data_IF_253599739453
#
_entry.id   IF_253599739453
#
_cell.length_a   1.000
_cell.length_b   1.000
_cell.length_c   1.000
_cell.angle_alpha   90.00
_cell.angle_beta   90.00
_cell.angle_gamma   90.00
#
_symmetry.space_group_name_H-M   'P 1'
#
loop_
_entity.id
_entity.type
_entity.pdbx_description
1 polymer ?
#
# COMPACT_ATOMS: atom_id res chain seq x y z
N UNK A 1 26.19 4.02 44.65
CA UNK A 1 25.88 4.00 45.99
C UNK A 1 24.92 2.58 46.07
N UNK A 2 24.57 2.37 47.30
CA UNK A 2 23.92 1.46 48.21
C UNK A 2 22.94 2.03 49.11
N UNK A 3 21.65 1.16 49.28
CA UNK A 3 20.57 1.53 50.38
C UNK A 3 21.57 0.47 51.53
N UNK A 4 21.78 0.66 52.65
CA UNK A 4 21.67 0.07 53.77
C UNK A 4 20.59 -0.28 54.39
N UNK A 5 19.99 -1.32 54.53
CA UNK A 5 18.65 -1.58 55.30
C UNK A 5 18.74 -2.80 56.30
N UNK A 6 18.44 -1.84 57.61
CA UNK A 6 18.29 -2.83 58.73
C UNK A 6 16.79 -3.36 58.89
N UNK A 7 17.33 -4.83 59.35
CA UNK A 7 16.42 -5.44 59.21
C UNK A 7 16.39 -5.83 61.13
N UNK A 8 15.16 -6.10 61.47
CA UNK A 8 14.92 -6.54 62.92
C UNK A 8 13.70 -7.94 63.08
N UNK A 9 14.33 -8.65 63.12
CA UNK A 9 13.51 -10.20 63.53
C UNK A 9 13.00 -10.62 62.34
N UNK A 10 13.60 -9.87 60.64
CA UNK A 10 13.26 -9.99 59.35
C UNK A 10 12.30 -9.11 58.54
N UNK A 11 12.03 -8.29 59.94
CA UNK A 11 11.05 -6.91 59.08
C UNK A 11 12.26 -5.80 59.15
N UNK A 12 11.93 -4.64 57.83
CA UNK A 12 12.86 -3.53 57.97
C UNK A 12 12.20 -2.34 58.94
N UNK A 13 13.85 -2.34 59.54
CA UNK A 13 13.34 -1.01 60.75
C UNK A 13 13.70 -0.15 60.55
N UNK A 14 14.77 0.13 60.26
CA UNK A 14 15.55 1.57 58.90
C UNK A 14 16.20 1.03 57.64
N UNK A 15 15.91 2.41 57.18
CA UNK A 15 16.75 2.07 55.62
C UNK A 15 17.75 3.53 55.88
N UNK A 16 19.19 3.25 55.12
CA UNK A 16 19.94 4.71 55.22
C UNK A 16 20.26 4.61 53.89
N UNK A 17 19.91 6.17 53.13
CA UNK A 17 20.60 6.46 52.01
C UNK A 17 21.96 6.96 52.01
N UNK A 18 22.49 7.48 53.21
CA UNK A 18 23.41 8.70 53.01
C UNK A 18 24.69 7.59 54.43
N UNK A 19 25.72 8.40 53.49
CA UNK A 19 27.16 7.59 54.32
C UNK A 19 27.13 8.23 55.31
N UNK A 20 27.72 7.42 56.58
CA UNK A 20 27.73 7.95 57.42
C UNK A 20 27.93 6.47 59.00
N UNK A 21 28.48 6.86 60.07
CA UNK A 21 28.41 6.03 60.98
C UNK A 21 27.41 5.99 61.53
N UNK A 22 26.58 4.21 61.45
CA UNK A 22 25.21 4.18 62.11
C UNK A 22 25.57 2.69 62.64
N UNK A 23 24.69 2.62 63.87
CA UNK A 23 24.81 2.03 65.19
C UNK A 23 23.76 0.74 64.76
N UNK A 24 23.84 -0.84 65.03
CA UNK A 24 23.12 -1.64 65.05
C UNK A 24 23.40 -2.46 65.97
N UNK A 25 21.83 -2.81 66.51
CA UNK A 25 22.14 -3.83 67.88
C UNK A 25 22.22 -5.19 67.47
N UNK A 26 23.68 -5.31 67.50
CA UNK A 26 23.96 -7.01 68.00
C UNK A 26 23.19 -8.08 68.32
N UNK A 27 22.90 -9.08 67.54
CA UNK A 27 22.39 -10.00 67.71
C UNK A 27 20.57 -10.02 67.44
N UNK A 28 20.34 -9.14 67.36
CA UNK A 28 19.01 -8.67 67.15
C UNK A 28 19.00 -7.84 65.52
N UNK A 29 19.49 -7.13 65.07
CA UNK A 29 19.62 -6.71 63.52
C UNK A 29 20.54 -6.64 63.07
N UNK A 30 20.27 -7.13 61.29
CA UNK A 30 20.99 -7.53 60.38
C UNK A 30 21.06 -6.51 59.39
N UNK A 31 21.94 -6.34 58.51
CA UNK A 31 21.77 -5.28 57.87
C UNK A 31 22.03 -5.95 56.38
N UNK A 32 21.21 -5.52 55.51
CA UNK A 32 21.22 -6.09 53.91
C UNK A 32 21.91 -4.62 53.12
N UNK A 33 22.25 -5.01 52.53
CA UNK A 33 22.58 -3.71 51.29
C UNK A 33 21.50 -3.68 50.01
N UNK A 34 21.48 -2.99 49.64
CA UNK A 34 20.51 -2.93 48.31
C UNK A 34 21.47 -1.66 47.23
N UNK A 35 21.11 -2.42 46.00
CA UNK A 35 22.08 -1.34 44.78
C UNK A 35 20.82 -0.15 44.85
N UNK A 36 21.45 1.25 44.82
CA UNK A 36 20.63 2.73 44.69
C UNK A 36 21.27 2.84 43.18
N UNK A 37 21.94 2.65 42.15
CA UNK A 37 21.88 2.74 41.04
C UNK A 37 21.22 1.95 40.10
N UNK A 38 20.90 2.57 38.56
CA UNK A 38 20.26 1.80 38.01
C UNK A 38 21.10 0.13 37.32
N UNK A 39 20.27 -0.51 37.15
CA UNK A 39 20.32 -1.71 36.96
C UNK A 39 19.72 -2.42 35.11
N UNK A 40 20.94 -2.82 34.53
CA UNK A 40 20.22 -3.51 33.65
C UNK A 40 19.91 -5.23 33.34
N UNK A 41 18.71 -5.20 33.18
CA UNK A 41 18.09 -6.82 33.26
C UNK A 41 18.11 -7.00 31.67
N UNK A 42 18.41 -8.08 30.87
CA UNK A 42 18.07 -8.65 30.12
C UNK A 42 17.66 -9.55 29.85
N UNK A 43 16.44 -9.68 29.38
CA UNK A 43 15.47 -10.83 29.04
C UNK A 43 16.26 -11.96 28.25
N UNK A 44 15.79 -13.11 28.18
CA UNK A 44 16.03 -14.14 27.49
C UNK A 44 15.30 -14.37 26.16
N UNK A 45 15.60 -14.33 24.97
CA UNK A 45 15.14 -14.58 23.90
C UNK A 45 13.95 -15.05 23.83
N UNK A 46 12.95 -14.81 23.32
CA UNK A 46 11.53 -15.37 23.23
C UNK A 46 10.63 -15.53 22.30
N UNK A 47 10.00 -16.39 21.99
CA UNK A 47 9.13 -16.64 20.54
C UNK A 47 7.57 -16.01 20.74
N UNK A 48 7.30 -15.20 19.82
CA UNK A 48 6.24 -15.04 20.14
C UNK A 48 4.85 -14.58 18.49
N UNK A 49 3.66 -14.51 18.44
CA UNK A 49 3.36 -14.67 17.42
C UNK A 49 2.97 -13.22 16.80
N UNK A 50 2.99 -12.75 16.34
CA UNK A 50 2.26 -10.97 15.33
C UNK A 50 1.21 -11.80 14.50
N UNK A 51 0.54 -10.89 14.47
CA UNK A 51 -1.14 -11.03 14.02
C UNK A 51 -1.49 -11.53 12.58
N UNK A 52 -0.30 -11.40 11.76
CA UNK A 52 -0.05 -12.15 10.48
C UNK A 52 -0.05 -13.43 10.90
N UNK A 53 0.11 -14.57 11.96
CA UNK A 53 0.38 -15.55 12.52
C UNK A 53 2.06 -16.35 11.91
N UNK A 54 3.25 -15.13 11.83
CA UNK A 54 4.22 -15.07 11.53
C UNK A 54 5.09 -15.39 13.17
N UNK A 55 5.71 -16.45 13.37
CA UNK A 55 6.70 -16.62 14.49
C UNK A 55 8.22 -15.57 14.39
N UNK A 56 8.29 -14.39 15.55
CA UNK A 56 9.39 -14.14 15.65
C UNK A 56 9.72 -13.96 16.76
N UNK A 57 11.62 -13.54 17.44
CA UNK A 57 12.27 -14.28 18.20
C UNK A 57 12.69 -12.86 18.65
N UNK A 58 11.53 -12.53 19.88
CA UNK A 58 12.47 -10.94 20.33
C UNK A 58 13.36 -11.29 21.68
N UNK A 59 14.01 -10.53 21.40
CA UNK A 59 15.06 -9.68 23.07
C UNK A 59 14.66 -8.62 23.27
N UNK A 60 14.94 -7.99 24.61
CA UNK A 60 14.81 -7.03 25.15
C UNK A 60 15.59 -6.67 25.90
N UNK A 61 16.09 -5.38 27.02
CA UNK A 61 16.99 -4.91 27.91
C UNK A 61 15.46 -3.98 28.71
N UNK A 62 15.87 -3.72 30.01
CA UNK A 62 14.98 -3.28 30.64
C UNK A 62 15.86 -2.68 31.74
N UNK A 63 16.10 -1.08 31.71
CA UNK A 63 16.98 -0.43 33.17
C UNK A 63 15.98 0.07 33.96
N UNK A 64 16.09 -0.29 35.05
CA UNK A 64 15.54 -0.25 36.23
C UNK A 64 16.11 -0.27 37.78
N UNK A 65 15.31 0.71 38.67
CA UNK A 65 16.17 1.02 39.95
C UNK A 65 15.19 0.35 41.05
N UNK A 66 15.95 0.13 42.40
CA UNK A 66 15.22 -0.27 43.35
C UNK A 66 14.69 1.14 43.59
N UNK A 67 13.64 1.98 43.76
CA UNK A 67 13.00 3.23 44.01
C UNK A 67 12.51 2.92 45.83
N UNK A 68 11.65 2.13 46.27
CA UNK A 68 11.57 2.11 47.62
C UNK A 68 12.32 0.96 48.11
N UNK A 69 13.44 1.13 48.54
CA UNK A 69 14.23 -0.18 49.38
C UNK A 69 13.44 -1.10 50.36
N UNK A 70 12.31 -0.56 51.17
CA UNK A 70 10.88 -0.67 52.48
C UNK A 70 10.09 -1.83 51.46
N UNK A 71 9.66 -1.22 50.73
CA UNK A 71 8.65 -1.91 50.12
C UNK A 71 9.32 -3.39 48.70
N UNK A 72 10.28 -3.14 48.16
CA UNK A 72 11.16 -4.08 47.91
C UNK A 72 11.57 -5.10 48.69
N UNK A 73 11.91 -5.30 49.38
CA UNK A 73 12.15 -6.18 50.79
C UNK A 73 11.33 -6.90 51.05
N UNK A 74 10.02 -5.78 51.27
CA UNK A 74 9.18 -6.67 51.97
C UNK A 74 8.60 -7.78 50.95
N UNK A 75 8.04 -7.56 49.46
CA UNK A 75 7.30 -8.14 48.67
C UNK A 75 8.11 -8.69 48.02
N UNK A 76 9.45 -8.72 47.59
CA UNK A 76 10.44 -8.60 46.47
C UNK A 76 11.62 -9.67 47.33
N UNK A 77 12.09 -9.28 48.17
CA UNK A 77 13.45 -9.68 48.77
C UNK A 77 14.81 -9.63 48.35
N UNK A 78 14.40 -10.22 47.10
CA UNK A 78 15.76 -10.28 46.73
C UNK A 78 15.80 -9.69 44.66
N UNK A 79 17.22 -9.00 44.54
CA UNK A 79 17.17 -8.79 42.57
C UNK A 79 17.09 -9.22 42.09
N UNK A 80 17.06 -10.54 42.49
CA UNK A 80 16.90 -11.98 40.97
C UNK A 80 15.20 -12.11 41.19
N UNK A 81 14.63 -12.55 41.93
CA UNK A 81 13.39 -12.18 42.31
C UNK A 81 13.10 -11.05 41.34
N UNK A 82 13.32 -10.05 41.94
CA UNK A 82 12.83 -8.69 41.31
C UNK A 82 12.77 -8.83 39.72
N UNK A 83 14.43 -8.60 39.21
CA UNK A 83 14.03 -9.13 37.81
C UNK A 83 13.34 -10.05 37.14
N UNK A 84 13.22 -11.40 37.85
CA UNK A 84 12.14 -12.38 37.44
C UNK A 84 10.77 -12.02 37.18
N UNK A 85 10.02 -10.83 38.17
CA UNK A 85 8.91 -10.14 38.00
C UNK A 85 8.76 -9.01 36.83
N UNK A 86 10.11 -8.32 36.78
CA UNK A 86 9.75 -7.35 35.62
C UNK A 86 10.17 -7.84 34.30
N UNK A 87 11.02 -9.40 34.26
CA UNK A 87 10.82 -10.34 33.09
C UNK A 87 9.29 -11.07 32.59
N UNK A 88 8.37 -11.45 33.64
CA UNK A 88 7.25 -11.50 33.42
C UNK A 88 6.17 -10.29 33.02
N UNK A 89 6.55 -9.26 34.07
CA UNK A 89 5.23 -8.05 33.41
C UNK A 89 6.06 -7.81 31.72
N UNK A 90 7.24 -7.84 31.34
CA UNK A 90 7.63 -7.00 29.63
C UNK A 90 6.83 -8.55 29.06
N UNK A 91 7.25 -9.82 29.26
CA UNK A 91 6.92 -10.59 28.55
C UNK A 91 5.61 -10.79 27.79
N UNK A 92 4.91 -10.62 29.32
CA UNK A 92 3.42 -10.27 28.85
C UNK A 92 2.66 -8.91 28.19
N UNK A 93 3.27 -8.00 27.87
CA UNK A 93 3.02 -6.30 27.28
C UNK A 93 3.44 -6.67 26.07
N UNK A 94 5.16 -7.43 25.73
CA UNK A 94 5.99 -7.35 24.77
C UNK A 94 4.87 -8.03 23.39
N UNK A 95 3.92 -9.19 24.02
CA UNK A 95 3.77 -10.53 23.95
C UNK A 95 2.45 -9.81 23.15
N UNK A 96 1.43 -9.35 24.18
CA UNK A 96 0.29 -8.63 23.47
C UNK A 96 0.16 -7.10 22.54
N UNK A 97 1.01 -6.41 22.87
CA UNK A 97 1.74 -5.34 21.56
C UNK A 97 2.08 -5.82 20.20
N UNK A 98 2.79 -7.18 20.03
CA UNK A 98 3.08 -7.63 18.92
C UNK A 98 2.43 -8.07 18.42
N UNK A 99 1.66 -9.27 19.32
CA UNK A 99 0.35 -9.76 18.62
C UNK A 99 -1.04 -8.88 17.67
N UNK A 100 -0.75 -7.65 18.29
CA UNK A 100 -1.54 -6.70 17.93
C UNK A 100 -0.90 -6.47 16.36
N UNK A 101 0.07 -6.30 16.07
CA UNK A 101 0.90 -5.96 15.20
C UNK A 101 1.67 -6.76 13.79
N UNK A 102 1.38 -6.56 12.34
CA UNK A 102 1.57 -6.81 11.58
C UNK A 102 3.42 -7.58 11.37
N UNK A 103 3.89 -8.71 11.27
CA UNK A 103 5.23 -8.33 10.86
C UNK A 103 6.10 -7.17 9.80
N UNK A 104 5.42 -7.28 8.88
CA UNK A 104 6.07 -5.93 8.01
C UNK A 104 5.63 -4.47 8.68
N UNK A 105 5.00 -4.33 9.36
CA UNK A 105 4.78 -3.17 10.25
C UNK A 105 5.86 -2.87 11.46
N UNK A 106 6.53 -4.18 12.00
CA UNK A 106 7.39 -4.56 13.10
C UNK A 106 8.86 -3.81 12.32
N UNK A 107 9.03 -4.57 11.10
CA UNK A 107 10.49 -4.16 10.59
C UNK A 107 10.47 -3.35 9.96
N UNK A 108 9.73 -2.54 9.13
CA UNK A 108 9.72 -1.08 8.17
C UNK A 108 9.90 -0.04 8.66
N UNK A 109 9.48 -0.03 9.88
CA UNK A 109 9.51 1.88 11.02
C UNK A 109 10.34 1.32 11.89
N UNK A 110 11.43 2.30 11.91
CA UNK A 110 12.96 3.05 13.24
C UNK A 110 11.38 3.76 13.96
N UNK A 111 10.32 4.28 13.09
CA UNK A 111 9.62 5.08 14.16
C UNK A 111 8.76 4.42 15.15
N UNK A 112 8.04 3.41 14.19
CA UNK A 112 7.36 2.06 14.61
C UNK A 112 8.02 1.75 15.81
N UNK A 113 9.51 1.55 15.82
CA UNK A 113 9.47 0.96 17.32
C UNK A 113 9.49 2.16 18.03
N UNK A 114 10.04 3.28 17.77
CA UNK A 114 10.07 4.25 18.95
C UNK A 114 9.21 4.31 19.79
N UNK A 115 7.97 4.29 19.11
CA UNK A 115 6.30 4.68 20.07
C UNK A 115 6.56 3.14 20.88
N UNK A 116 6.65 2.18 20.26
CA UNK A 116 5.65 0.92 20.89
C UNK A 116 6.77 0.64 22.22
N UNK A 117 8.40 0.81 22.04
CA UNK A 117 9.29 1.13 23.61
C UNK A 117 8.86 1.88 24.33
N UNK A 118 8.21 3.38 24.14
CA UNK A 118 7.75 4.30 24.72
C UNK A 118 6.18 3.57 25.38
N UNK A 119 5.37 3.20 24.50
CA UNK A 119 4.58 2.52 25.10
C UNK A 119 4.37 1.15 26.21
N UNK A 120 5.57 0.14 25.60
CA UNK A 120 5.72 -0.64 26.58
C UNK A 120 6.10 0.07 27.82
N UNK A 121 7.32 0.64 27.74
CA UNK A 121 8.24 1.36 29.19
C UNK A 121 7.05 1.98 30.01
N UNK A 122 5.80 3.05 29.30
CA UNK A 122 4.93 3.62 30.29
C UNK A 122 3.97 2.41 30.61
N UNK A 123 3.50 1.24 30.21
CA UNK A 123 2.78 0.36 30.80
C UNK A 123 3.73 -0.82 31.84
N UNK A 124 4.47 -1.30 31.44
CA UNK A 124 5.86 -2.36 32.64
C UNK A 124 5.57 -0.84 33.78
N UNK A 125 5.97 0.16 33.40
CA UNK A 125 6.41 1.11 34.78
C UNK A 125 4.90 0.92 35.64
N UNK A 126 3.69 1.39 34.97
CA UNK A 126 2.53 1.35 35.50
C UNK A 126 2.19 0.33 36.13
N UNK A 127 2.05 -1.04 35.51
CA UNK A 127 2.23 -2.46 36.03
C UNK A 127 3.17 -2.71 37.65
N UNK A 128 4.47 -2.13 37.17
CA UNK A 128 5.13 -2.03 38.70
C UNK A 128 4.74 -1.35 39.95
N UNK A 129 4.60 -0.21 39.39
CA UNK A 129 4.02 0.72 40.45
C UNK A 129 2.52 0.48 40.91
N UNK A 130 1.81 0.02 39.92
CA UNK A 130 0.42 -1.00 40.63
C UNK A 130 0.72 -2.20 41.70
N UNK A 131 1.59 -2.52 41.41
CA UNK A 131 1.92 -3.63 42.23
C UNK A 131 2.85 -3.77 43.50
N UNK A 132 2.73 -2.66 43.48
CA UNK A 132 4.04 -1.91 45.31
C UNK A 132 5.18 -2.89 45.22
N UNK A 133 5.99 -3.03 44.34
CA UNK A 133 7.16 -3.71 44.67
C UNK A 133 8.39 -2.89 44.83
N UNK A 134 7.75 -1.53 44.80
CA UNK A 134 9.25 -0.61 45.17
C UNK A 134 10.52 -0.56 44.26
N UNK A 135 9.97 -0.98 42.69
CA UNK A 135 11.06 -0.55 41.58
C UNK A 135 10.32 0.15 41.03
N UNK A 136 11.22 0.71 39.98
CA UNK A 136 11.34 1.66 39.17
C UNK A 136 11.86 1.66 38.08
N UNK A 137 11.01 1.22 36.83
CA UNK A 137 11.35 0.98 35.47
C UNK A 137 11.75 2.20 34.77
N UNK A 138 12.91 2.61 34.22
CA UNK A 138 13.28 3.71 33.59
C UNK A 138 13.15 3.68 31.90
N UNK A 139 13.28 2.88 31.46
CA UNK A 139 13.39 2.25 30.41
C UNK A 139 13.11 1.26 29.96
N UNK A 140 12.40 0.52 28.44
CA UNK A 140 12.29 -0.76 28.19
C UNK A 140 12.50 -0.62 26.36
N UNK A 141 13.67 -1.50 25.75
CA UNK A 141 13.92 -1.62 24.79
C UNK A 141 14.06 -2.79 24.29
N UNK A 142 12.94 -2.89 22.92
CA UNK A 142 13.36 -4.06 22.29
C UNK A 142 14.53 -3.78 21.19
N UNK A 143 15.50 -4.80 21.57
CA UNK A 143 16.74 -5.02 20.62
C UNK A 143 16.73 -5.77 19.20
N UNK A 144 15.93 -6.75 19.31
CA UNK A 144 16.11 -7.43 17.93
C UNK A 144 14.38 -8.20 17.87
N UNK A 145 14.60 -8.33 16.81
CA UNK A 145 13.01 -9.04 16.42
C UNK A 145 13.39 -9.59 14.90
N UNK A 146 13.58 -11.47 15.04
CA UNK A 146 14.51 -11.94 14.19
C UNK A 146 13.01 -13.12 13.55
N UNK A 147 13.48 -13.76 12.46
CA UNK A 147 12.13 -14.77 12.50
C UNK A 147 13.36 -16.25 13.04
N UNK A 148 12.59 -17.30 13.17
CA UNK A 148 13.40 -17.90 14.04
C UNK A 148 14.36 -18.61 12.93
N UNK A 149 15.39 -19.42 13.01
CA UNK A 149 16.15 -19.71 12.20
C UNK A 149 15.69 -21.00 11.30
N UNK A 150 14.64 -21.90 11.95
CA UNK A 150 13.76 -22.62 11.43
C UNK A 150 13.40 -22.80 10.04
N UNK A 151 12.24 -21.76 10.38
CA UNK A 151 11.58 -21.02 9.53
C UNK A 151 11.68 -19.89 8.55
N UNK A 152 12.86 -19.54 8.96
CA UNK A 152 13.91 -18.38 8.20
C UNK A 152 13.06 -18.86 6.39
N UNK A 153 14.00 -19.50 6.18
CA UNK A 153 13.36 -19.65 4.55
C UNK A 153 12.55 -19.98 3.83
N UNK A 154 11.15 -20.81 4.52
CA UNK A 154 9.66 -20.78 4.02
C UNK A 154 9.30 -19.67 4.30
N UNK A 155 9.35 -18.89 5.20
CA UNK A 155 8.61 -17.61 5.23
C UNK A 155 9.39 -16.77 4.33
N UNK A 156 10.45 -16.25 4.15
CA UNK A 156 10.80 -15.54 3.16
C UNK A 156 10.04 -16.01 1.45
N UNK A 157 10.17 -16.92 1.05
CA UNK A 157 9.68 -17.64 0.17
C UNK A 157 8.92 -17.61 -0.17
N UNK A 158 7.63 -17.48 0.99
CA UNK A 158 5.88 -17.26 1.03
C UNK A 158 6.19 -15.68 0.92
N UNK A 159 6.74 -14.87 1.60
CA UNK A 159 6.57 -13.31 1.32
C UNK A 159 7.05 -13.04 -0.41
N UNK A 160 7.84 -14.25 -0.74
CA UNK A 160 8.51 -13.79 -1.96
C UNK A 160 7.23 -13.97 -2.93
N UNK A 161 6.73 -14.92 -2.73
CA UNK A 161 5.66 -15.28 -3.56
C UNK A 161 3.76 -14.67 -3.59
N UNK A 162 3.74 -13.94 -2.17
CA UNK A 162 3.00 -13.12 -2.01
C UNK A 162 2.78 -11.82 -2.38
N UNK A 163 4.27 -11.47 -2.66
CA UNK A 163 4.70 -10.11 -3.63
C UNK A 163 4.79 -10.22 -4.75
N UNK A 164 5.07 -11.53 -5.39
CA UNK A 164 4.84 -11.95 -6.66
C UNK A 164 3.27 -12.11 -7.52
N UNK A 165 2.28 -12.88 -6.34
CA UNK A 165 1.03 -12.34 -6.31
C UNK A 165 0.50 -11.09 -6.78
N UNK A 166 0.75 -10.21 -5.68
CA UNK A 166 0.25 -8.96 -5.91
C UNK A 166 0.54 -8.13 -6.57
N UNK A 167 2.03 -8.43 -7.08
CA UNK A 167 2.99 -7.64 -8.75
C UNK A 167 1.79 -8.01 -9.83
N UNK A 168 1.41 -9.46 -10.07
CA UNK A 168 1.13 -9.90 -11.22
C UNK A 168 -0.34 -9.31 -11.00
N UNK A 169 -1.01 -9.40 -10.32
CA UNK A 169 -2.36 -8.67 -9.75
C UNK A 169 -2.67 -7.05 -10.89
N UNK A 170 -1.65 -6.65 -9.47
CA UNK A 170 -1.42 -4.78 -10.29
C UNK A 170 -1.30 -4.69 -11.98
N UNK A 171 -0.58 -5.84 -12.27
CA UNK A 171 -0.26 -6.12 -13.60
C UNK A 171 -1.47 -6.41 -14.23
N UNK A 172 -2.22 -7.22 -14.31
CA UNK A 172 -3.12 -7.48 -15.06
C UNK A 172 -4.61 -6.80 -14.63
N UNK A 173 -4.31 -5.99 -13.60
CA UNK A 173 -5.78 -5.04 -13.76
C UNK A 173 -5.01 -3.30 -14.19
N UNK A 174 -3.73 -3.38 -14.18
CA UNK A 174 -3.37 -2.08 -15.28
C UNK A 174 -2.99 -2.16 -16.98
N UNK A 175 -3.50 -3.67 -16.63
CA UNK A 175 -3.67 -3.88 -18.44
C UNK A 175 -5.11 -4.35 -18.88
N UNK A 176 -6.07 -4.59 -17.65
CA UNK A 176 -7.17 -4.39 -18.26
C UNK A 176 -7.89 -2.72 -18.13
N UNK A 177 -7.29 -1.81 -17.39
CA UNK A 177 -7.70 -0.38 -17.47
C UNK A 177 -7.34 0.02 -18.60
N UNK A 178 -6.03 -0.36 -19.36
CA UNK A 178 -5.29 0.25 -20.40
C UNK A 178 -5.99 -0.05 -21.64
N UNK A 179 -6.71 -1.57 -21.64
CA UNK A 179 -7.25 -2.04 -23.10
C UNK A 179 -8.52 -1.13 -22.74
N UNK A 180 -9.21 -1.09 -21.44
CA UNK A 180 -10.48 -0.14 -21.80
C UNK A 180 -10.36 1.16 -22.08
N UNK A 181 -9.83 2.25 -21.90
CA UNK A 181 -9.16 3.19 -22.33
C UNK A 181 -8.99 3.25 -23.73
N UNK A 182 -8.33 2.17 -24.36
CA UNK A 182 -7.52 2.29 -25.69
C UNK A 182 -8.37 1.76 -26.23
N UNK A 183 -9.93 1.08 -25.96
CA UNK A 183 -11.03 0.35 -27.15
C UNK A 183 -11.80 1.70 -26.90
N UNK A 184 -12.26 2.57 -25.80
CA UNK A 184 -12.90 3.42 -25.23
C UNK A 184 -12.66 4.78 -26.43
N UNK A 185 -11.12 5.12 -26.73
CA UNK A 185 -10.51 5.91 -27.26
C UNK A 185 -11.17 5.77 -29.06
N UNK A 186 -10.34 4.11 -29.26
CA UNK A 186 -10.71 3.64 -30.57
C UNK A 186 -12.44 3.80 -31.17
N UNK A 187 -13.15 3.17 -30.33
CA UNK A 187 -14.45 3.33 -30.62
C UNK A 187 -14.96 4.67 -30.89
N UNK A 188 -14.60 5.93 -30.05
CA UNK A 188 -15.38 6.87 -30.04
C UNK A 188 -14.43 7.59 -31.21
N UNK A 189 -12.94 7.26 -31.78
CA UNK A 189 -12.66 7.81 -33.16
C UNK A 189 -13.26 7.53 -34.15
N UNK A 190 -13.58 6.30 -34.02
CA UNK A 190 -14.44 5.70 -35.14
C UNK A 190 -15.66 6.10 -35.36
N UNK A 191 -16.46 6.54 -33.69
CA UNK A 191 -17.80 7.55 -34.50
C UNK A 191 -17.68 8.62 -35.23
N UNK A 192 -16.57 9.44 -34.32
CA UNK A 192 -16.46 10.50 -34.93
C UNK A 192 -16.08 10.40 -36.01
N UNK A 193 -15.14 9.72 -36.64
CA UNK A 193 -14.94 9.80 -38.35
C UNK A 193 -15.80 9.48 -39.56
N UNK A 194 -17.14 8.28 -38.73
CA UNK A 194 -18.19 7.80 -39.46
C UNK A 194 -18.89 9.04 -39.50
N UNK A 195 -19.55 9.28 -38.20
CA UNK A 195 -19.90 11.09 -38.44
C UNK A 195 -19.75 11.92 -38.89
N UNK A 196 -18.71 11.99 -39.32
CA UNK A 196 -18.09 13.30 -40.22
C UNK A 196 -17.89 12.64 -41.70
N UNK A 197 -17.57 11.67 -41.97
CA UNK A 197 -17.94 11.10 -43.29
C UNK A 197 -19.78 10.87 -43.72
N UNK A 198 -20.68 10.16 -42.89
CA UNK A 198 -21.61 10.92 -43.37
C UNK A 198 -22.38 12.31 -43.54
N UNK A 199 -21.87 13.28 -42.46
CA UNK A 199 -21.94 14.38 -42.74
C UNK A 199 -21.57 14.88 -44.30
N UNK A 200 -20.44 14.81 -44.63
CA UNK A 200 -19.39 15.29 -45.60
C UNK A 200 -20.50 14.41 -46.97
N UNK A 201 -20.83 13.07 -46.96
CA UNK A 201 -21.89 12.30 -47.81
C UNK A 201 -23.31 13.30 -48.21
N UNK A 202 -23.54 13.93 -46.61
CA UNK A 202 -24.69 14.81 -46.73
C UNK A 202 -25.12 15.72 -47.45
N UNK A 203 -23.83 17.14 -47.16
CA UNK A 203 -23.53 17.91 -47.73
C UNK A 203 -23.35 17.61 -49.67
N UNK A 204 -22.39 16.78 -49.71
CA UNK A 204 -21.92 16.46 -51.23
C UNK A 204 -23.56 16.25 -51.55
N UNK A 205 -24.31 15.18 -51.82
CA UNK A 205 -25.42 14.78 -51.58
C UNK A 205 -26.69 16.18 -52.11
N UNK A 206 -26.61 16.82 -50.86
CA UNK A 206 -27.67 18.12 -50.96
C UNK A 206 -26.90 19.49 -52.02
N UNK A 207 -25.41 19.27 -52.48
CA UNK A 207 -25.14 20.04 -53.24
C UNK A 207 -25.80 19.27 -54.76
N UNK A 208 -25.12 18.32 -54.86
CA UNK A 208 -25.77 17.44 -56.15
C UNK A 208 -27.03 17.40 -56.47
N UNK A 209 -28.07 17.42 -55.52
CA UNK A 209 -29.53 17.46 -55.52
C UNK A 209 -29.94 19.05 -55.85
N UNK A 210 -29.44 20.16 -54.94
CA UNK A 210 -29.54 22.50 -55.53
C UNK A 210 -28.80 22.06 -56.96
N UNK A 211 -27.66 21.08 -57.32
CA UNK A 211 -27.55 21.37 -58.94
C UNK A 211 -28.24 20.43 -59.78
N UNK A 212 -28.90 19.54 -59.18
CA UNK A 212 -30.00 19.18 -60.45
C UNK A 212 -30.99 19.41 -60.77
N UNK A 213 -31.52 20.17 -59.81
CA UNK A 213 -32.55 21.03 -59.57
C UNK A 213 -32.05 22.36 -60.44
N UNK A 214 -31.23 22.85 -60.27
CA UNK A 214 -30.43 24.23 -61.42
C UNK A 214 -30.62 24.20 -62.69
N UNK A 215 -29.94 22.45 -62.34
CA UNK A 215 -30.15 21.97 -64.23
C UNK A 215 -31.29 21.82 -64.67
N UNK A 216 -32.54 20.89 -64.50
CA UNK A 216 -33.72 20.76 -64.65
C UNK A 216 -34.58 22.32 -64.88
N UNK A 217 -34.49 22.94 -64.06
CA UNK A 217 -35.32 24.33 -64.19
C UNK A 217 -34.52 25.37 -65.27
N UNK A 218 -33.21 25.16 -65.38
CA UNK A 218 -32.61 26.06 -66.72
C UNK A 218 -32.90 24.94 -68.29
N UNK A 219 -32.75 23.57 -67.90
CA UNK A 219 -32.74 22.60 -69.36
C UNK A 219 -34.37 22.48 -69.39
N UNK A 220 -34.96 22.89 -68.73
CA UNK A 220 -36.38 22.22 -68.84
C UNK A 220 -36.91 23.60 -69.83
N UNK A 221 -36.85 24.51 -69.81
CA UNK A 221 -36.75 25.47 -70.71
C UNK A 221 -36.96 25.06 -72.46
N UNK A 222 -36.07 24.27 -72.71
CA UNK A 222 -35.88 23.98 -74.22
C UNK A 222 -34.90 23.02 -73.96
N UNK A 223 -36.23 21.63 -73.74
CA UNK A 223 -35.79 20.00 -73.85
C UNK A 223 -35.50 19.24 -74.98
N UNK A 224 -35.48 19.80 -76.32
CA UNK A 224 -34.74 19.26 -77.43
C UNK A 224 -33.24 19.93 -77.73
N UNK A 225 -33.44 20.88 -77.18
CA UNK A 225 -31.55 21.95 -77.13
C UNK A 225 -30.72 20.97 -75.94
N UNK A 226 -31.27 20.65 -74.90
CA UNK A 226 -30.96 19.73 -73.24
C UNK A 226 -30.66 18.54 -74.35
N UNK A 227 -31.36 18.22 -75.42
CA UNK A 227 -30.95 16.33 -75.19
C UNK A 227 -30.32 16.51 -76.39
N UNK A 228 -29.79 17.42 -77.27
CA UNK A 228 -29.05 17.27 -78.22
C UNK A 228 -27.73 18.03 -77.80
N UNK A 229 -27.44 19.17 -76.43
CA UNK A 229 -26.62 19.26 -75.97
C UNK A 229 -25.92 18.28 -75.32
N UNK A 230 -26.92 17.22 -74.60
CA UNK A 230 -25.96 16.35 -73.69
C UNK A 230 -25.78 15.04 -74.28
N UNK A 231 -26.31 14.95 -75.57
CA UNK A 231 -25.43 14.19 -76.19
C UNK A 231 -24.25 14.40 -76.85
N UNK A 232 -24.01 15.87 -77.15
CA UNK A 232 -23.01 16.19 -77.84
C UNK A 232 -21.76 16.07 -76.38
N UNK A 233 -21.99 16.49 -75.49
CA UNK A 233 -21.06 15.69 -74.04
C UNK A 233 -20.53 14.77 -73.24
N UNK A 234 -21.90 14.00 -73.86
CA UNK A 234 -21.88 12.35 -73.98
C UNK A 234 -20.64 12.13 -74.95
N UNK A 235 -20.69 12.34 -76.02
CA UNK A 235 -19.46 12.05 -77.12
C UNK A 235 -18.01 12.29 -76.57
N UNK A 236 -18.45 13.64 -75.92
CA UNK A 236 -16.89 14.04 -75.83
C UNK A 236 -16.16 13.21 -74.63
N UNK A 237 -17.46 12.65 -73.65
CA UNK A 237 -16.42 11.46 -72.36
C UNK A 237 -16.61 10.47 -73.13
N UNK A 238 -17.43 9.72 -74.01
CA UNK A 238 -17.49 8.54 -74.38
C UNK A 238 -16.15 8.14 -75.60
N UNK A 239 -15.96 8.89 -76.23
CA UNK A 239 -15.35 8.81 -77.43
C UNK A 239 -13.66 9.62 -76.99
N UNK A 240 -13.60 9.87 -75.52
CA UNK A 240 -12.07 9.95 -75.49
C UNK A 240 -11.27 8.76 -75.53
N UNK A 241 -10.52 8.35 -76.21
CA UNK A 241 -9.61 7.52 -76.33
C UNK A 241 -9.87 6.27 -78.07
N UNK A 242 -9.32 5.28 -77.84
CA UNK A 242 -9.78 4.41 -79.30
C UNK A 242 -11.03 3.50 -78.59
N UNK A 243 -12.19 3.86 -78.22
CA UNK A 243 -13.41 3.19 -78.32
C UNK A 243 -14.28 2.46 -79.08
N UNK A 244 -14.28 1.17 -79.13
CA UNK A 244 -15.00 0.55 -80.00
C UNK A 244 -16.60 0.43 -79.65
N UNK A 245 -17.40 1.21 -80.04
CA UNK A 245 -18.41 1.21 -79.95
C UNK A 245 -19.99 0.95 -80.57
N UNK A 246 -20.50 -0.41 -80.49
CA UNK A 246 -21.64 -1.21 -81.46
C UNK A 246 -22.80 -0.37 -80.88
N UNK A 247 -23.67 0.38 -81.78
CA UNK A 247 -24.20 0.95 -81.58
C UNK A 247 -25.47 0.66 -82.64
N UNK A 248 -27.10 0.33 -82.41
CA UNK A 248 -28.13 0.03 -83.82
C UNK A 248 -27.97 1.36 -84.60
N UNK A 249 -27.74 0.94 -86.17
CA UNK A 249 -27.35 2.86 -86.76
C UNK A 249 -28.53 3.54 -87.23
N UNK A 250 -29.83 2.84 -86.26
CA UNK A 250 -31.27 4.18 -86.83
C UNK A 250 -31.56 4.43 -85.12
N UNK A 251 -30.53 4.34 -84.52
CA UNK A 251 -30.24 4.71 -82.79
C UNK A 251 -30.52 6.24 -83.03
N UNK A 252 -31.18 6.98 -82.21
CA UNK A 252 -31.30 8.58 -82.20
C UNK A 252 -29.85 8.73 -81.57
N UNK A 253 -28.93 7.86 -80.92
CA UNK A 253 -27.48 8.72 -80.70
C UNK A 253 -26.73 8.64 -82.02
N UNK A 254 -27.34 7.65 -82.64
CA UNK A 254 -26.07 6.94 -84.28
C UNK A 254 -25.94 8.23 -85.35
N UNK A 255 -27.39 8.26 -84.93
CA UNK A 255 -27.81 9.37 -86.15
C UNK A 255 -27.09 10.91 -86.05
N UNK A 256 -26.89 11.22 -84.73
CA UNK A 256 -26.43 12.84 -84.80
C UNK A 256 -25.06 12.92 -84.75
N UNK A 257 -24.14 11.26 -84.61
CA UNK A 257 -23.04 11.26 -85.04
C UNK A 257 -22.91 11.32 -86.60
N UNK A 258 -23.67 10.67 -87.37
CA UNK A 258 -23.72 10.87 -88.51
C UNK A 258 -24.43 11.58 -89.59
N UNK A 259 -24.66 12.56 -88.46
CA UNK A 259 -25.33 14.24 -89.26
C UNK A 259 -26.64 14.11 -89.54
N UNK A 260 -27.48 12.88 -89.50
CA UNK A 260 -28.67 12.61 -90.20
C UNK A 260 -30.02 13.12 -89.14
N UNK A 261 -30.25 14.43 -89.40
CA UNK A 261 -31.09 15.05 -88.48
C UNK A 261 -32.65 13.99 -88.64
#
# INVERSE_FOLDING_TARGET
GEYKVVLRFGEVSRVHDSPGLKFRIPFVETVTSLPKYQMVYESAPAEILTLDQKPIVVDNYTVWRIENPRMFLRTVRDVAVGEQRIDNAIYNVVRRKLSELEYGNIISENTARGDLNVQVTQEVAGLMEQSGYGIKIVDVRIRRTDLPEANKESVYNRMISDRQSIAARYLSEGDEESRKITSSADREAKVLVAQAEAEAKRIIAEGEQEAARIYNEAYGKDPEFYQFYRTLQSYVTTLQGEPVIMLPIDSPYARILLGQE
#
